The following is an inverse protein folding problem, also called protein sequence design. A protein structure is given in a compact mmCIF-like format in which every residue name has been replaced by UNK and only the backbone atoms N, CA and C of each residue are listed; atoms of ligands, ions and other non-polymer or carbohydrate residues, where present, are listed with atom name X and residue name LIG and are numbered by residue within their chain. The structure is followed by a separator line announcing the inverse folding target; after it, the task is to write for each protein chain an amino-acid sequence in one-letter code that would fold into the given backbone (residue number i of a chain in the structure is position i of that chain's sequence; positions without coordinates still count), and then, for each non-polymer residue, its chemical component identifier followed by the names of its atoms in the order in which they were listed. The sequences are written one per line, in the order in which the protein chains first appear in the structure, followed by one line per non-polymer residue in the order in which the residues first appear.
data_IF_570614166849
#
_entry.id   IF_570614166849
#
_cell.length_a   1.000
_cell.length_b   1.000
_cell.length_c   1.000
_cell.angle_alpha   90.00
_cell.angle_beta   90.00
_cell.angle_gamma   90.00
#
_symmetry.space_group_name_H-M   'P 1'
#
loop_
_entity.id
_entity.type
_entity.pdbx_description
1 polymer ?
#
# COMPACT_ATOMS: atom_id res chain seq x y z
N UNK A 1 -0.65 21.75 4.45
CA UNK A 1 -1.77 20.69 4.79
C UNK A 1 -1.59 19.71 3.43
N UNK A 2 -2.02 19.81 2.37
CA UNK A 2 -1.24 18.81 1.12
C UNK A 2 -0.50 17.96 1.76
N UNK A 3 0.30 18.22 2.52
CA UNK A 3 1.59 17.60 2.54
C UNK A 3 1.34 16.68 3.92
N UNK A 4 0.63 17.24 5.10
CA UNK A 4 0.05 16.51 6.15
C UNK A 4 -0.90 15.27 5.48
N UNK A 5 -1.69 15.14 4.63
CA UNK A 5 -2.64 14.21 4.27
C UNK A 5 -2.05 13.29 3.66
N UNK A 6 -0.72 14.10 2.47
CA UNK A 6 -0.04 12.73 2.15
C UNK A 6 0.77 11.99 2.80
N UNK A 7 1.45 12.79 3.44
CA UNK A 7 2.20 11.88 4.59
C UNK A 7 1.43 10.84 5.74
N UNK A 8 0.21 11.75 6.14
CA UNK A 8 -0.66 10.36 7.02
C UNK A 8 -1.11 9.34 5.99
N UNK A 9 -1.32 9.45 4.64
CA UNK A 9 -1.87 8.49 3.96
C UNK A 9 -0.24 7.51 4.08
N UNK A 10 0.88 8.06 3.54
CA UNK A 10 2.17 7.37 3.17
C UNK A 10 1.73 6.14 5.00
N UNK A 11 2.39 7.32 5.61
CA UNK A 11 1.90 6.25 6.91
C UNK A 11 1.19 5.12 7.19
N UNK A 12 -0.24 5.36 6.74
CA UNK A 12 -1.10 4.61 7.24
C UNK A 12 -0.96 3.12 6.33
N UNK A 13 -0.42 3.39 4.77
CA UNK A 13 -0.42 2.49 3.87
C UNK A 13 1.34 1.05 4.24
N UNK A 14 1.88 2.71 4.91
CA UNK A 14 3.73 1.94 5.32
C UNK A 14 3.00 0.64 6.62
N UNK A 15 2.10 1.25 6.95
CA UNK A 15 1.85 0.23 8.31
C UNK A 15 0.89 -0.78 8.32
N UNK A 16 -0.03 -0.95 7.52
CA UNK A 16 -0.14 -1.79 6.54
C UNK A 16 0.68 -3.13 5.78
N UNK A 17 0.91 -2.00 5.03
CA UNK A 17 2.06 -3.43 4.79
C UNK A 17 3.25 -3.94 5.50
N UNK A 18 3.60 -3.53 6.46
CA UNK A 18 4.71 -3.65 7.78
C UNK A 18 3.73 -5.33 8.45
N UNK A 19 2.31 -4.86 8.91
CA UNK A 19 1.23 -5.71 9.03
C UNK A 19 1.39 -6.94 8.91
N UNK A 20 1.33 -6.94 6.89
CA UNK A 20 1.47 -8.47 6.19
C UNK A 20 2.84 -8.99 6.53
N UNK A 21 3.89 -7.82 6.15
CA UNK A 21 5.26 -8.82 5.95
C UNK A 21 5.93 -7.40 6.43
N UNK A 22 7.02 -7.62 7.66
CA UNK A 22 7.71 -6.32 8.11
C UNK A 22 8.81 -6.25 7.27
N UNK A 23 9.07 -6.56 5.79
CA UNK A 23 10.17 -6.23 5.07
C UNK A 23 9.68 -5.36 4.17
N UNK A 24 8.30 -5.46 3.84
CA UNK A 24 7.70 -4.85 2.86
C UNK A 24 7.16 -3.05 3.40
N UNK A 25 7.98 -2.06 2.86
CA UNK A 25 8.03 -1.49 3.13
C UNK A 25 7.25 -0.70 2.32
N UNK A 26 6.39 1.56 2.27
CA UNK A 26 5.87 1.40 1.03
C UNK A 26 6.96 1.96 0.54
N UNK A 27 7.88 2.02 0.20
CA UNK A 27 8.21 2.25 -1.80
C UNK A 27 8.26 1.06 -2.23
N UNK A 28 8.42 -0.29 -1.60
CA UNK A 28 8.81 -1.62 -2.27
C UNK A 28 7.16 -1.99 -2.70
N UNK A 29 6.16 -1.93 -1.67
CA UNK A 29 5.04 -1.49 -1.91
C UNK A 29 4.40 -1.01 -3.17
N UNK A 30 4.79 -0.02 -3.45
CA UNK A 30 4.38 1.15 -4.74
C UNK A 30 5.08 0.29 -5.73
N UNK A 31 6.57 0.34 -5.63
CA UNK A 31 7.14 -0.38 -6.51
C UNK A 31 6.62 -1.87 -7.40
N UNK A 32 6.00 -2.69 -6.38
CA UNK A 32 5.41 -3.94 -6.44
C UNK A 32 4.33 -3.36 -7.58
N UNK A 33 3.15 -2.55 -6.67
CA UNK A 33 1.91 -2.28 -8.16
C UNK A 33 2.26 -1.79 -8.98
N UNK A 34 3.36 -1.19 -9.47
CA UNK A 34 3.77 -0.43 -10.60
C UNK A 34 3.42 -1.33 -11.54
N UNK A 35 4.81 -2.52 -11.02
CA UNK A 35 4.98 -3.42 -11.70
C UNK A 35 4.28 -4.29 -12.14
N UNK A 36 3.30 -4.62 -11.47
CA UNK A 36 1.98 -5.55 -11.79
C UNK A 36 0.79 -4.55 -12.47
N UNK A 37 1.30 -3.24 -12.98
CA UNK A 37 0.54 -2.79 -13.54
C UNK A 37 -1.20 -2.10 -13.06
N UNK A 38 -0.68 -2.46 -11.79
CA UNK A 38 -1.88 -1.95 -10.53
C UNK A 38 -1.84 -0.15 -10.81
N UNK A 39 -2.81 0.84 -10.89
CA UNK A 39 -2.69 1.83 -10.44
C UNK A 39 -3.96 2.33 -9.88
N UNK A 40 -3.44 2.62 -8.66
CA UNK A 40 -4.16 2.92 -7.36
C UNK A 40 -3.55 4.36 -7.05
N UNK A 41 -4.49 5.16 -6.57
CA UNK A 41 -4.75 6.50 -6.38
C UNK A 41 -4.08 6.33 -4.23
N UNK A 42 -2.80 6.84 -3.40
CA UNK A 42 -2.60 6.55 -2.46
C UNK A 42 -3.94 6.70 -1.39
N UNK A 43 -4.51 7.52 -1.61
CA UNK A 43 -5.75 7.88 -1.01
C UNK A 43 -6.62 6.85 -1.15
N UNK A 44 -7.09 6.28 -2.12
CA UNK A 44 -7.80 4.80 -1.92
C UNK A 44 -7.35 4.18 -1.20
N UNK A 45 -5.93 3.89 -1.38
CA UNK A 45 -5.13 2.50 -0.41
C UNK A 45 -4.93 2.64 0.98
N UNK A 46 -5.21 4.12 1.15
CA UNK A 46 -5.25 4.57 2.70
C UNK A 46 -6.61 3.82 3.49
N UNK A 47 -7.69 4.20 2.34
CA UNK A 47 -8.55 4.09 2.74
C UNK A 47 -8.84 2.55 3.15
N UNK A 48 -8.47 2.02 2.06
CA UNK A 48 -8.74 0.62 1.96
C UNK A 48 -7.91 -0.08 3.16
N UNK A 49 -6.72 0.32 3.37
CA UNK A 49 -6.30 -0.26 4.63
C UNK A 49 -6.64 -0.03 5.83
N UNK A 50 -7.92 0.93 6.09
CA UNK A 50 -8.59 1.38 7.65
C UNK A 50 -9.87 0.58 7.26
N UNK A 51 -10.39 0.84 5.95
CA UNK A 51 -12.30 0.57 5.96
C UNK A 51 -12.35 -1.08 5.37
N UNK A 52 -11.41 -1.69 4.44
CA UNK A 52 -11.70 -2.89 4.16
C UNK A 52 -10.00 -3.67 4.08
N UNK A 53 -9.67 -4.24 4.78
CA UNK A 53 -8.20 -4.71 5.23
C UNK A 53 -8.06 -5.87 4.25
N UNK A 54 -9.53 -6.86 3.90
CA UNK A 54 -9.37 -7.48 3.04
C UNK A 54 -9.09 -7.14 1.94
N UNK A 55 -9.34 -6.81 1.35
CA UNK A 55 -9.29 -5.73 0.17
C UNK A 55 -7.97 -5.32 -0.29
N UNK A 56 -7.48 -4.77 1.14
CA UNK A 56 -6.06 -4.38 0.81
C UNK A 56 -4.89 -5.22 0.96
N UNK A 57 -5.40 -6.55 1.65
CA UNK A 57 -4.70 -7.73 1.80
C UNK A 57 -4.39 -8.27 0.12
N UNK A 58 -5.30 -8.36 -0.20
CA UNK A 58 -5.21 -9.03 -1.87
C UNK A 58 -4.56 -7.80 -2.71
N UNK A 59 -4.16 -6.64 -2.39
CA UNK A 59 -3.64 -5.67 -3.15
C UNK A 59 -2.15 -5.82 -2.94
N UNK A 60 -2.00 -6.08 -1.68
CA UNK A 60 -0.83 -6.30 -1.30
C UNK A 60 0.29 -7.68 -1.53
N UNK A 61 -0.96 -8.89 -2.05
CA UNK A 61 -0.03 -10.18 -2.13
C UNK A 61 0.15 -9.61 -4.08
N UNK A 62 -0.84 -8.73 -4.73
CA UNK A 62 -0.37 -8.55 -5.75
C UNK A 62 1.23 -8.23 -6.07
N UNK A 63 1.08 -7.04 -5.42
CA UNK A 63 2.56 -6.68 -5.50
C UNK A 63 3.34 -7.34 -5.01
N UNK A 64 3.27 -8.40 -4.28
CA UNK A 64 4.51 -9.11 -3.26
C UNK A 64 4.94 -10.07 -4.12
N UNK A 65 3.99 -10.14 -5.35
CA UNK A 65 3.90 -11.20 -6.42
C UNK A 65 4.95 -10.63 -7.43
N UNK A 66 4.59 -9.45 -7.62
CA UNK A 66 5.31 -8.40 -8.69
C UNK A 66 7.19 -8.26 -8.65
N UNK A 67 7.29 -8.24 -7.24
CA UNK A 67 8.48 -7.81 -6.85
C UNK A 67 9.78 -9.34 -6.71
N UNK A 68 9.25 -10.63 -6.63
CA UNK A 68 9.56 -11.74 -6.57
C UNK A 68 10.30 -11.76 -8.14
#
# INVERSE_FOLDING_TARGET
RKRNFRSLWIQRINAACRSHDATLSYSRFVNGLSLAGVEVDRKVLADLAVNEPDAFSAIVTKAQAALV
#
